data_IF_009569933154
#
_entry.id   IF_009569933154
#
_cell.length_a   1.000
_cell.length_b   1.000
_cell.length_c   1.000
_cell.angle_alpha   90.00
_cell.angle_beta   90.00
_cell.angle_gamma   90.00
#
_symmetry.space_group_name_H-M   'P 1'
#
loop_
_entity.id
_entity.type
_entity.pdbx_description
1 polymer ?
#
# COMPACT_ATOMS: atom_id res chain seq x y z
N UNK A 1 36.54 38.17 -15.32
CA UNK A 1 34.76 37.79 -14.16
C UNK A 1 34.34 36.84 -15.24
N UNK A 2 34.59 35.83 -15.34
CA UNK A 2 33.21 34.58 -15.34
C UNK A 2 31.91 35.29 -14.99
N UNK A 3 31.24 35.27 -15.15
CA UNK A 3 29.56 35.75 -15.10
C UNK A 3 29.05 34.45 -14.89
N UNK A 4 29.36 33.62 -13.92
CA UNK A 4 28.13 32.51 -13.79
C UNK A 4 27.04 32.77 -12.91
N UNK A 5 26.17 32.01 -13.80
CA UNK A 5 24.98 32.50 -13.24
C UNK A 5 24.69 31.07 -12.03
N UNK A 6 23.97 32.03 -11.07
CA UNK A 6 23.86 31.16 -9.82
C UNK A 6 22.00 30.76 -9.49
N UNK A 7 22.16 29.70 -9.12
CA UNK A 7 20.64 29.59 -8.24
C UNK A 7 21.04 30.43 -6.60
N UNK A 8 19.56 30.62 -6.12
CA UNK A 8 20.02 31.73 -4.69
C UNK A 8 18.84 30.97 -4.27
N UNK A 9 19.22 30.13 -2.47
CA UNK A 9 18.01 29.96 -2.43
C UNK A 9 17.91 30.47 -0.95
N UNK A 10 16.97 31.25 0.01
CA UNK A 10 16.75 31.10 1.21
C UNK A 10 16.88 29.85 2.25
N UNK A 11 17.83 29.64 3.05
CA UNK A 11 18.52 28.74 3.18
C UNK A 11 18.39 28.26 4.73
N UNK A 12 18.53 27.60 5.80
CA UNK A 12 18.72 26.89 6.79
C UNK A 12 19.80 26.34 7.17
N UNK A 13 21.33 26.25 7.57
CA UNK A 13 22.58 25.94 7.53
C UNK A 13 22.13 25.08 9.06
N UNK A 14 22.55 23.67 9.46
CA UNK A 14 22.82 22.50 10.20
C UNK A 14 23.86 22.15 9.98
N UNK A 15 24.40 21.28 11.20
CA UNK A 15 25.18 20.42 11.20
C UNK A 15 24.62 19.29 11.44
N UNK A 16 25.20 17.87 10.44
CA UNK A 16 24.72 16.45 10.74
C UNK A 16 26.40 15.73 10.84
N UNK A 17 26.60 14.87 11.55
CA UNK A 17 27.84 13.89 11.13
C UNK A 17 29.07 14.48 11.27
N UNK A 18 29.18 16.20 11.86
CA UNK A 18 30.19 16.95 11.36
C UNK A 18 30.63 17.61 10.13
N UNK A 19 29.48 17.54 9.57
CA UNK A 19 29.24 18.34 8.11
C UNK A 19 28.13 19.63 8.02
N UNK A 20 28.05 20.04 7.41
CA UNK A 20 27.27 21.35 6.89
C UNK A 20 26.17 20.72 6.27
N UNK A 21 24.70 20.90 6.63
CA UNK A 21 23.51 20.58 5.12
C UNK A 21 23.04 21.82 5.42
N UNK A 22 21.75 21.97 4.46
CA UNK A 22 20.89 23.19 4.22
C UNK A 22 19.39 22.59 4.11
N UNK A 23 18.55 23.37 4.55
CA UNK A 23 17.37 23.38 4.64
C UNK A 23 16.45 24.53 3.58
N UNK A 24 15.87 24.25 2.76
CA UNK A 24 15.22 25.14 1.75
C UNK A 24 13.77 25.33 1.63
N UNK A 25 12.82 25.87 1.58
CA UNK A 25 11.48 25.94 1.28
C UNK A 25 11.48 25.95 -0.22
N UNK A 26 11.88 24.88 -1.25
CA UNK A 26 11.49 25.25 -2.84
C UNK A 26 10.22 25.29 -3.46
N UNK A 27 10.07 26.25 -4.12
CA UNK A 27 8.57 26.45 -4.71
C UNK A 27 8.59 24.84 -5.84
N UNK A 28 7.49 24.55 -6.05
CA UNK A 28 7.57 23.23 -6.72
C UNK A 28 7.63 23.23 -8.05
N UNK A 29 7.54 24.17 -8.88
CA UNK A 29 7.93 24.85 -10.25
C UNK A 29 9.19 25.01 -10.31
N UNK A 30 10.14 25.34 -9.21
CA UNK A 30 11.74 25.51 -9.38
C UNK A 30 12.30 24.06 -9.24
N UNK A 31 11.38 23.09 -8.48
CA UNK A 31 12.06 21.80 -7.83
C UNK A 31 12.11 21.05 -9.22
N UNK A 32 11.29 20.82 -9.82
CA UNK A 32 10.69 20.45 -11.32
C UNK A 32 12.22 20.09 -12.50
N UNK A 33 12.36 21.77 -12.39
CA UNK A 33 13.49 22.14 -13.31
C UNK A 33 14.68 22.10 -12.48
N UNK A 34 15.40 21.57 -11.38
CA UNK A 34 16.48 21.77 -11.16
C UNK A 34 16.77 20.37 -11.21
N UNK A 35 16.05 19.39 -10.59
CA UNK A 35 16.17 18.15 -10.64
C UNK A 35 15.92 17.56 -11.70
N UNK A 36 16.79 17.32 -13.15
CA UNK A 36 16.56 16.45 -14.02
C UNK A 36 17.57 15.77 -13.65
N UNK A 37 17.07 14.25 -14.38
CA UNK A 37 17.48 12.96 -14.22
C UNK A 37 17.87 13.11 -15.63
N UNK A 38 19.19 12.60 -15.41
CA UNK A 38 20.19 11.90 -15.99
C UNK A 38 19.86 10.47 -15.23
N UNK A 39 20.75 9.32 -16.26
CA UNK A 39 20.77 8.29 -15.64
C UNK A 39 20.24 6.96 -16.06
N UNK A 40 18.88 7.00 -16.49
CA UNK A 40 18.38 5.82 -17.55
C UNK A 40 19.59 5.00 -18.44
N UNK A 41 20.88 5.55 -19.23
CA UNK A 41 21.44 5.03 -19.88
C UNK A 41 22.80 4.66 -19.27
N UNK A 42 22.93 4.44 -17.75
CA UNK A 42 24.35 3.88 -17.38
C UNK A 42 23.94 3.01 -16.59
N UNK A 43 25.20 1.97 -16.20
CA UNK A 43 24.96 1.28 -15.53
C UNK A 43 24.43 1.32 -14.27
N UNK A 44 24.04 0.36 -13.35
CA UNK A 44 23.53 0.64 -11.93
C UNK A 44 24.43 1.10 -11.11
N UNK A 45 25.99 0.58 -11.21
CA UNK A 45 27.11 0.98 -10.32
C UNK A 45 28.02 2.37 -10.58
N UNK A 46 27.39 2.79 -11.69
CA UNK A 46 27.71 4.57 -12.00
C UNK A 46 26.64 5.30 -11.57
N UNK A 47 25.55 4.61 -11.33
CA UNK A 47 24.25 5.46 -10.77
C UNK A 47 24.39 6.26 -9.11
N UNK A 48 24.01 7.20 -9.41
CA UNK A 48 23.71 7.79 -8.24
C UNK A 48 22.12 7.81 -7.32
N UNK A 49 21.20 7.23 -8.36
CA UNK A 49 19.94 7.14 -8.07
C UNK A 49 19.21 5.75 -8.57
N UNK A 50 18.17 4.99 -7.60
CA UNK A 50 17.40 4.22 -8.07
C UNK A 50 16.50 4.68 -9.41
N UNK A 51 16.32 3.17 -10.28
CA UNK A 51 15.17 3.43 -11.72
C UNK A 51 13.99 3.63 -10.91
N UNK A 52 13.31 4.85 -11.44
CA UNK A 52 12.17 5.22 -10.68
C UNK A 52 10.99 4.23 -11.02
N UNK A 53 9.95 3.36 -10.24
CA UNK A 53 9.23 2.43 -10.89
C UNK A 53 7.46 3.86 -11.07
N UNK A 54 7.60 3.72 -12.75
CA UNK A 54 6.63 4.64 -13.09
C UNK A 54 5.39 4.24 -12.57
N UNK A 55 4.67 3.13 -12.27
CA UNK A 55 3.53 2.87 -12.04
C UNK A 55 2.67 3.58 -10.34
N UNK A 56 3.98 4.18 -9.56
CA UNK A 56 3.15 4.44 -8.69
C UNK A 56 3.39 6.17 -8.61
N UNK A 57 3.66 6.32 -9.66
CA UNK A 57 3.72 8.36 -10.05
C UNK A 57 2.39 8.77 -10.13
N UNK A 58 1.43 8.31 -11.00
CA UNK A 58 0.06 8.64 -11.08
C UNK A 58 -0.92 8.79 -9.28
N UNK A 59 -0.54 7.74 -8.97
CA UNK A 59 -1.28 7.47 -7.68
C UNK A 59 -0.88 8.96 -6.99
N UNK A 60 0.71 8.95 -6.81
CA UNK A 60 0.54 10.27 -5.80
C UNK A 60 0.32 11.54 -6.35
N UNK A 61 0.73 11.57 -7.72
CA UNK A 61 0.15 12.79 -8.67
C UNK A 61 -1.41 12.95 -8.42
N UNK A 62 -2.44 12.13 -8.52
CA UNK A 62 -3.74 12.18 -7.84
C UNK A 62 -3.79 12.77 -6.83
N UNK A 63 -3.23 12.08 -5.71
CA UNK A 63 -3.11 12.56 -4.30
C UNK A 63 -3.31 14.13 -4.32
N UNK A 64 -1.97 14.61 -4.43
CA UNK A 64 -1.44 15.64 -4.29
C UNK A 64 -3.01 16.82 -5.50
N UNK A 65 -3.22 16.54 -6.44
CA UNK A 65 -4.15 17.53 -7.47
C UNK A 65 -5.51 16.92 -6.19
N UNK A 66 -6.00 15.94 -5.93
CA UNK A 66 -7.50 15.94 -5.10
C UNK A 66 -7.54 16.33 -3.81
N UNK A 67 -6.36 16.71 -3.26
CA UNK A 67 -5.95 17.14 -1.83
C UNK A 67 -5.58 18.48 -1.71
N UNK A 68 -6.06 19.44 -2.42
CA UNK A 68 -4.85 20.42 -2.38
C UNK A 68 -5.36 21.42 -0.69
N UNK A 69 -6.35 21.35 -0.21
CA UNK A 69 -6.04 21.57 1.11
C UNK A 69 -5.44 20.87 2.09
N UNK A 70 -5.07 19.52 2.41
CA UNK A 70 -4.93 18.95 3.19
C UNK A 70 -3.56 17.74 2.79
N UNK A 71 -2.89 17.69 1.53
CA UNK A 71 -1.70 16.81 1.19
C UNK A 71 -0.73 17.26 2.04
N UNK A 72 -0.15 16.18 2.29
CA UNK A 72 1.41 16.00 2.83
C UNK A 72 2.53 15.34 2.65
N UNK A 73 3.89 16.17 2.10
CA UNK A 73 4.79 15.62 2.02
C UNK A 73 5.76 15.56 3.00
N UNK A 74 6.86 14.79 3.22
CA UNK A 74 8.03 15.18 4.33
C UNK A 74 9.27 16.03 3.04
N UNK A 75 10.61 15.96 3.31
CA UNK A 75 10.93 16.80 2.44
C UNK A 75 11.89 16.05 1.61
N UNK A 76 12.10 16.54 0.55
CA UNK A 76 12.94 16.04 -0.42
C UNK A 76 14.58 16.10 -0.30
N UNK A 77 15.25 15.06 -0.19
CA UNK A 77 16.99 15.09 0.26
C UNK A 77 17.50 14.73 -1.68
N UNK A 78 18.60 15.91 -1.44
CA UNK A 78 19.23 16.13 -2.46
C UNK A 78 20.75 16.07 -1.84
N UNK A 79 22.13 15.73 -3.36
CA UNK A 79 23.30 16.16 -3.07
C UNK A 79 23.32 16.94 -4.24
N UNK A 80 24.39 18.07 -3.94
CA UNK A 80 24.96 19.48 -4.58
C UNK A 80 26.10 18.61 -5.38
N UNK A 81 26.01 18.36 -6.61
CA UNK A 81 27.60 18.35 -6.98
C UNK A 81 27.98 19.51 -7.45
N UNK A 82 28.77 20.51 -7.25
CA UNK A 82 29.21 21.44 -7.83
C UNK A 82 29.78 23.20 -7.00
N UNK A 83 30.08 23.51 -7.25
CA UNK A 83 30.56 24.92 -6.28
C UNK A 83 29.16 25.94 -5.66
N UNK A 84 29.27 25.52 -4.72
CA UNK A 84 28.24 25.97 -3.67
C UNK A 84 28.70 27.45 -2.27
N UNK A 85 28.48 28.46 -2.15
CA UNK A 85 27.95 28.82 -0.89
C UNK A 85 27.40 29.81 -0.36
N UNK A 86 27.75 29.41 1.06
CA UNK A 86 26.50 29.66 2.00
C UNK A 86 27.00 31.32 2.70
N UNK A 87 25.86 32.23 2.74
CA UNK A 87 25.85 33.44 3.04
C UNK A 87 25.07 33.79 4.55
N UNK A 88 25.62 33.58 5.29
CA UNK A 88 24.64 33.96 6.71
C UNK A 88 23.97 35.50 6.56
N UNK A 89 22.90 35.74 6.99
CA UNK A 89 21.62 36.67 7.04
C UNK A 89 22.46 37.81 8.27
N UNK A 90 23.08 37.46 9.14
CA UNK A 90 23.13 38.13 10.11
C UNK A 90 24.71 37.85 11.33
N UNK A 91 25.53 39.02 11.54
CA UNK A 91 26.75 39.01 11.96
C UNK A 91 26.90 38.50 13.83
N UNK A 92 25.70 38.72 14.53
CA UNK A 92 25.37 39.39 15.77
C UNK A 92 25.31 37.75 17.08
N UNK A 93 24.45 36.66 16.09
CA UNK A 93 23.37 36.32 17.12
C UNK A 93 23.41 34.74 16.44
N UNK A 94 23.81 33.80 17.07
CA UNK A 94 24.05 32.03 17.30
C UNK A 94 22.49 31.51 16.10
N UNK A 95 21.58 32.33 16.61
CA UNK A 95 20.73 32.02 15.45
C UNK A 95 20.38 32.89 14.45
N UNK A 96 20.90 33.65 14.13
CA UNK A 96 20.85 34.44 12.83
C UNK A 96 21.97 33.98 11.77
N UNK A 97 23.21 33.41 12.56
CA UNK A 97 24.26 32.94 11.43
C UNK A 97 24.14 31.67 11.09
N UNK A 98 22.56 31.26 11.73
CA UNK A 98 22.20 29.55 10.88
C UNK A 98 21.07 29.90 9.72
N UNK A 99 20.74 31.18 9.80
CA UNK A 99 19.42 31.72 8.27
C UNK A 99 20.96 31.72 7.33
N UNK A 100 20.45 32.54 6.05
CA UNK A 100 21.42 32.87 4.73
C UNK A 100 21.47 32.18 3.50
N UNK A 101 21.44 32.70 2.65
CA UNK A 101 21.33 32.49 1.17
C UNK A 101 22.56 31.48 1.00
N UNK A 102 22.05 30.21 0.45
CA UNK A 102 22.80 29.46 -0.43
C UNK A 102 22.63 29.62 -1.78
N UNK A 103 23.55 29.68 -2.26
CA UNK A 103 24.62 30.18 -4.07
C UNK A 103 24.79 28.52 -4.17
N UNK A 104 24.28 28.60 -5.39
CA UNK A 104 24.72 27.34 -6.02
C UNK A 104 24.72 27.67 -7.84
N UNK A 105 26.58 26.92 -8.20
CA UNK A 105 26.22 27.19 -9.60
C UNK A 105 25.32 27.07 -10.59
N UNK A 106 24.74 27.36 -11.63
CA UNK A 106 23.67 26.90 -12.54
C UNK A 106 24.44 25.58 -13.33
N UNK A 107 25.69 25.37 -13.40
CA UNK A 107 26.49 24.06 -13.95
C UNK A 107 26.47 22.96 -13.33
N UNK A 108 26.09 23.15 -11.71
CA UNK A 108 25.92 22.48 -10.65
C UNK A 108 24.77 21.25 -10.98
N UNK A 109 24.99 19.93 -10.45
CA UNK A 109 24.24 18.71 -10.70
C UNK A 109 23.64 18.46 -9.28
N UNK A 110 22.47 18.43 -9.41
CA UNK A 110 21.31 18.14 -8.39
C UNK A 110 20.75 16.70 -8.29
N UNK A 111 21.53 16.17 -7.00
CA UNK A 111 20.89 14.35 -7.16
C UNK A 111 20.54 14.31 -6.21
N UNK A 112 19.15 13.47 -6.68
CA UNK A 112 17.78 12.99 -5.13
C UNK A 112 18.41 11.75 -4.89
N UNK A 113 18.65 12.38 -3.51
CA UNK A 113 19.27 10.76 -2.99
C UNK A 113 17.43 10.27 -2.20
N UNK A 114 16.78 10.79 -1.66
CA UNK A 114 15.18 10.51 -1.51
C UNK A 114 14.71 11.17 -2.15
N UNK A 115 13.20 10.76 -2.55
CA UNK A 115 11.76 11.64 -3.07
C UNK A 115 11.85 11.41 -4.30
N UNK A 116 12.49 10.66 -5.45
CA UNK A 116 12.56 11.01 -6.81
C UNK A 116 10.98 10.58 -7.62
N UNK A 117 10.20 10.14 -6.27
CA UNK A 117 8.71 9.49 -6.49
C UNK A 117 8.10 10.64 -6.03
N UNK A 118 8.03 11.25 -5.16
CA UNK A 118 7.44 12.84 -4.83
C UNK A 118 7.56 14.16 -6.12
N UNK A 119 9.20 13.89 -6.16
CA UNK A 119 9.35 14.72 -7.78
C UNK A 119 9.21 14.52 -9.03
N UNK A 120 8.30 13.06 -9.06
CA UNK A 120 8.12 12.94 -10.07
C UNK A 120 6.54 13.19 -10.04
N UNK A 121 5.75 13.00 -9.45
CA UNK A 121 4.44 13.31 -9.13
C UNK A 121 4.60 14.79 -8.78
N UNK A 122 5.32 15.55 -8.31
CA UNK A 122 5.12 17.00 -8.62
C UNK A 122 4.87 17.36 -10.15
N UNK A 123 5.65 16.96 -10.72
CA UNK A 123 5.88 17.19 -12.10
C UNK A 123 4.62 16.75 -13.00
N UNK A 124 4.03 15.64 -12.75
CA UNK A 124 2.59 15.40 -12.98
C UNK A 124 1.93 16.29 -12.65
N UNK A 125 1.20 16.43 -11.46
CA UNK A 125 0.13 17.17 -10.75
C UNK A 125 0.54 18.50 -10.97
N UNK A 126 1.63 19.14 -11.42
CA UNK A 126 1.65 20.61 -12.33
C UNK A 126 1.12 20.56 -13.85
N UNK A 127 1.28 19.40 -14.55
CA UNK A 127 0.19 19.43 -15.56
C UNK A 127 -1.30 19.51 -15.65
N UNK A 128 -1.58 18.70 -14.41
CA UNK A 128 -2.70 18.64 -14.18
C UNK A 128 -3.19 20.10 -13.36
N UNK A 129 -2.99 20.73 -12.44
CA UNK A 129 -3.04 21.64 -12.06
C UNK A 129 -1.45 22.69 -11.57
N UNK A 130 -1.16 23.89 -12.78
CA UNK A 130 -0.32 24.66 -12.54
C UNK A 130 -0.15 25.36 -11.52
N UNK A 131 -1.55 25.75 -10.83
CA UNK A 131 -1.61 26.73 -9.94
C UNK A 131 -1.04 26.29 -8.85
N UNK A 132 -0.60 24.83 -8.33
CA UNK A 132 0.61 24.09 -7.25
C UNK A 132 1.82 24.69 -7.53
N UNK A 133 2.44 25.30 -8.47
CA UNK A 133 3.50 25.31 -8.61
C UNK A 133 4.41 26.71 -7.88
N UNK A 134 3.52 27.19 -6.81
CA UNK A 134 3.69 28.43 -6.44
C UNK A 134 3.88 27.81 -4.89
N UNK A 135 3.34 26.72 -4.45
CA UNK A 135 3.85 25.80 -3.40
C UNK A 135 4.92 25.54 -2.88
N UNK A 136 4.93 25.52 -1.76
CA UNK A 136 6.67 25.24 -1.60
C UNK A 136 6.54 23.67 -0.85
N UNK A 137 8.03 23.21 -0.63
CA UNK A 137 8.21 22.00 -0.27
C UNK A 137 9.46 21.88 0.39
N UNK A 138 9.51 21.26 1.46
CA UNK A 138 11.34 21.51 2.58
C UNK A 138 12.03 20.50 1.39
N UNK A 139 13.51 21.20 0.85
CA UNK A 139 14.13 20.24 0.51
C UNK A 139 16.10 20.28 1.05
N UNK A 140 16.40 19.49 1.72
CA UNK A 140 17.52 19.19 2.84
C UNK A 140 18.32 18.98 1.35
N UNK A 141 19.71 19.74 1.33
CA UNK A 141 20.85 20.00 0.35
C UNK A 141 22.26 19.58 0.98
N UNK A 142 23.06 18.39 0.94
CA UNK A 142 23.78 18.02 1.26
C UNK A 142 25.21 18.70 0.30
N UNK A 143 26.68 18.93 0.72
CA UNK A 143 27.10 19.58 -0.20
C UNK A 143 27.69 17.91 -0.56
N UNK A 144 27.88 17.54 -1.56
CA UNK A 144 28.92 16.21 -2.06
C UNK A 144 29.32 15.88 -3.21
N UNK A 145 30.44 15.96 -3.13
CA UNK A 145 31.68 16.10 -4.10
C UNK A 145 31.86 14.43 -4.53
N UNK A 146 30.65 13.21 -4.55
CA UNK A 146 31.32 12.48 -5.62
C UNK A 146 30.40 11.18 -5.31
N UNK A 147 29.75 10.45 -6.13
CA UNK A 147 29.21 9.21 -6.40
C UNK A 147 28.81 8.74 -5.39
N UNK A 148 30.41 8.01 -4.68
CA UNK A 148 30.45 6.91 -3.54
C UNK A 148 29.46 7.55 -2.51
N UNK A 149 29.97 8.67 -2.04
CA UNK A 149 28.80 8.98 -0.94
C UNK A 149 27.12 9.47 -1.28
N UNK A 150 27.06 9.71 -2.83
CA UNK A 150 25.78 9.94 -2.80
C UNK A 150 25.05 8.70 -2.71
N UNK A 151 25.58 7.21 -3.26
CA UNK A 151 25.13 5.83 -2.97
C UNK A 151 24.79 5.20 -1.46
N UNK A 152 26.05 6.16 -0.47
CA UNK A 152 25.70 5.51 0.77
C UNK A 152 24.78 6.76 1.11
N UNK A 153 24.54 7.41 1.17
CA UNK A 153 23.61 7.99 1.99
C UNK A 153 22.29 7.46 1.61
N UNK A 154 21.70 7.55 -0.12
CA UNK A 154 20.96 6.79 -0.37
C UNK A 154 20.61 5.52 0.60
N UNK A 155 21.38 4.71 0.74
CA UNK A 155 21.32 3.64 1.73
C UNK A 155 20.76 3.68 2.95
N UNK A 156 21.72 4.72 3.64
CA UNK A 156 21.36 5.36 4.64
C UNK A 156 19.79 5.22 5.08
N UNK A 157 19.17 6.15 4.29
CA UNK A 157 18.22 7.36 4.45
C UNK A 157 16.88 5.64 4.44
N UNK A 158 17.70 5.06 2.86
CA UNK A 158 15.97 3.68 2.68
C UNK A 158 16.84 2.52 3.91
N UNK A 159 17.74 2.15 4.16
CA UNK A 159 17.84 1.21 5.38
C UNK A 159 17.16 0.97 6.66
N UNK A 160 16.66 2.64 7.31
CA UNK A 160 16.18 2.17 8.37
C UNK A 160 14.60 2.94 8.40
N UNK A 161 14.11 3.40 6.79
CA UNK A 161 12.68 3.76 7.18
C UNK A 161 11.81 2.23 7.33
N UNK A 162 11.36 2.53 8.54
CA UNK A 162 10.38 1.88 8.72
C UNK A 162 8.71 1.65 8.23
N UNK A 163 8.50 0.91 7.73
CA UNK A 163 7.18 0.68 7.17
C UNK A 163 5.92 0.88 8.07
N UNK A 164 4.61 1.72 8.47
CA UNK A 164 3.89 0.80 9.30
C UNK A 164 3.58 -0.48 8.71
N UNK A 165 3.09 -1.02 9.55
CA UNK A 165 1.85 -2.24 8.99
C UNK A 165 0.78 -1.77 8.37
N UNK A 166 0.30 -2.97 7.17
CA UNK A 166 -0.81 -2.53 6.79
C UNK A 166 -1.76 -1.86 7.45
N UNK A 167 -2.24 -2.64 8.47
CA UNK A 167 -3.59 -2.44 9.83
C UNK A 167 -3.26 -0.96 9.68
N UNK A 168 -2.13 -0.88 10.92
CA UNK A 168 -1.78 0.76 11.13
C UNK A 168 -1.95 1.50 10.17
N UNK A 169 -1.62 1.65 8.69
CA UNK A 169 -2.39 2.66 7.85
C UNK A 169 -3.33 1.85 7.20
N UNK A 170 -4.20 1.48 7.67
CA UNK A 170 -5.25 1.65 7.31
C UNK A 170 -6.48 2.03 8.59
N UNK A 171 -5.91 1.92 9.91
CA UNK A 171 -6.05 2.34 11.10
C UNK A 171 -6.56 4.01 10.81
N UNK A 172 -4.92 4.67 10.43
CA UNK A 172 -5.07 6.05 10.39
C UNK A 172 -5.46 6.44 9.16
N UNK A 173 -5.90 6.09 7.86
CA UNK A 173 -6.40 6.44 6.68
C UNK A 173 -7.46 6.69 6.41
N UNK A 174 -8.12 8.06 6.99
CA UNK A 174 -9.30 8.72 7.38
C UNK A 174 -9.83 9.10 5.67
N UNK A 175 -9.11 9.12 4.57
CA UNK A 175 -9.22 9.67 3.70
C UNK A 175 -10.13 8.11 2.70
N UNK A 176 -9.77 7.03 3.11
CA UNK A 176 -10.57 5.79 2.24
C UNK A 176 -11.42 5.52 3.29
N UNK A 177 -12.75 5.35 2.27
CA UNK A 177 -13.61 5.06 2.29
C UNK A 177 -14.15 3.60 3.10
N UNK A 178 -13.38 2.76 2.40
CA UNK A 178 -13.27 1.36 2.52
C UNK A 178 -12.31 1.12 4.20
N UNK A 179 -11.58 2.02 4.27
CA UNK A 179 -11.10 1.92 5.82
C UNK A 179 -11.84 2.26 6.40
N UNK A 180 -12.24 3.75 6.74
CA UNK A 180 -14.11 4.14 7.68
C UNK A 180 -14.69 2.93 7.49
N UNK A 181 -15.23 1.82 6.65
CA UNK A 181 -16.42 1.12 7.00
C UNK A 181 -15.66 -0.03 7.49
N UNK A 182 -14.03 -0.30 7.13
CA UNK A 182 -13.68 -1.67 8.14
C UNK A 182 -13.63 -0.86 9.85
N UNK A 183 -13.17 -0.01 9.83
CA UNK A 183 -12.99 0.34 11.26
C UNK A 183 -14.44 0.33 11.71
N UNK A 184 -15.48 0.65 11.23
CA UNK A 184 -17.18 1.12 11.59
C UNK A 184 -17.61 -0.70 11.92
N UNK A 185 -17.30 -1.51 10.94
CA UNK A 185 -17.56 -2.89 11.47
C UNK A 185 -16.71 -3.79 12.46
N UNK A 186 -15.06 -3.23 12.00
CA UNK A 186 -14.51 -4.44 13.52
C UNK A 186 -15.02 -3.67 14.71
N UNK A 187 -15.88 -2.77 15.32
CA UNK A 187 -16.92 -2.43 16.32
C UNK A 187 -18.32 -3.29 16.02
N UNK A 188 -19.02 -2.72 15.31
CA UNK A 188 -20.49 -2.07 15.32
C UNK A 188 -20.91 -4.37 14.95
N UNK A 189 -20.12 -4.69 14.11
CA UNK A 189 -20.09 -6.22 13.53
C UNK A 189 -20.30 -7.12 14.95
N UNK A 190 -21.11 -8.14 15.09
CA UNK A 190 -21.23 -8.94 16.11
C UNK A 190 -20.22 -10.26 15.86
N UNK A 191 -19.84 -10.41 14.46
CA UNK A 191 -18.92 -11.47 14.43
C UNK A 191 -17.66 -10.64 14.26
N UNK A 192 -17.15 -9.62 14.20
CA UNK A 192 -15.69 -8.67 13.74
C UNK A 192 -15.53 -8.02 15.24
N UNK A 193 -16.49 -8.21 16.01
CA UNK A 193 -16.16 -7.25 17.42
C UNK A 193 -15.37 -8.28 18.06
N UNK A 194 -13.88 -7.44 18.65
CA UNK A 194 -13.11 -7.95 19.70
C UNK A 194 -12.35 -9.01 18.72
N UNK A 195 -12.65 -9.59 17.48
CA UNK A 195 -11.86 -10.48 16.73
C UNK A 195 -10.78 -9.94 15.96
N UNK A 196 -11.08 -8.21 15.18
CA UNK A 196 -9.99 -7.98 14.28
C UNK A 196 -8.61 -7.51 15.33
N UNK A 197 -7.07 -7.93 14.89
CA UNK A 197 -6.43 -7.11 15.04
C UNK A 197 -6.26 -5.78 14.66
N UNK A 198 -6.18 -4.26 15.15
CA UNK A 198 -6.25 -2.97 14.49
C UNK A 198 -4.94 -2.96 13.97
N UNK A 199 -3.61 -3.06 14.84
CA UNK A 199 -2.20 -2.48 14.27
C UNK A 199 -1.12 -3.16 13.76
N UNK A 200 -1.72 -4.85 14.03
CA UNK A 200 -0.43 -5.72 13.24
C UNK A 200 -0.98 -6.03 12.26
N UNK A 201 0.21 -6.64 11.15
CA UNK A 201 0.07 -7.21 9.98
C UNK A 201 -0.31 -8.81 9.85
N UNK A 202 0.06 -9.26 11.61
CA UNK A 202 0.17 -10.28 11.66
C UNK A 202 -0.60 -11.21 12.59
N UNK A 203 -0.74 -11.91 12.88
CA UNK A 203 -1.63 -12.62 14.46
C UNK A 203 -0.56 -13.61 15.13
N UNK A 204 -0.12 -12.80 16.03
CA UNK A 204 0.93 -14.40 17.08
C UNK A 204 0.17 -15.73 17.23
N UNK A 205 0.78 -16.28 17.40
CA UNK A 205 0.07 -18.23 17.74
C UNK A 205 -0.56 -17.71 19.22
N UNK A 206 -0.31 -16.77 19.90
CA UNK A 206 -1.55 -16.96 20.71
C UNK A 206 -2.36 -15.68 20.68
N UNK A 207 -2.52 -15.07 19.63
CA UNK A 207 -3.29 -14.10 19.59
C UNK A 207 -4.82 -14.55 19.52
N UNK A 208 -6.03 -13.98 19.95
CA UNK A 208 -7.38 -14.68 20.54
C UNK A 208 -8.07 -13.84 19.27
N UNK A 209 -7.27 -12.81 18.43
CA UNK A 209 -7.99 -12.33 17.19
C UNK A 209 -7.98 -13.42 15.89
N UNK A 210 -9.29 -13.37 15.38
CA UNK A 210 -9.25 -14.09 14.25
C UNK A 210 -8.83 -13.57 12.73
N UNK A 211 -8.82 -11.89 12.60
CA UNK A 211 -8.77 -11.34 11.21
C UNK A 211 -7.45 -9.99 12.09
N UNK A 212 -6.93 -9.51 11.03
CA UNK A 212 -6.84 -8.13 10.61
C UNK A 212 -7.36 -6.85 10.17
N UNK A 213 -7.09 -6.03 10.78
CA UNK A 213 -8.05 -4.39 9.80
C UNK A 213 -7.50 -4.73 8.69
N UNK A 214 -6.55 -4.94 8.11
CA UNK A 214 -5.89 -4.82 6.51
C UNK A 214 -6.72 -5.71 6.09
N UNK A 215 -6.77 -7.30 6.27
CA UNK A 215 -7.19 -8.26 5.72
C UNK A 215 -9.08 -7.82 5.77
N UNK A 216 -9.73 -7.19 6.62
CA UNK A 216 -11.44 -7.04 6.59
C UNK A 216 -11.36 -5.61 5.34
N UNK A 217 -10.31 -5.15 5.65
CA UNK A 217 -9.98 -3.70 4.71
C UNK A 217 -10.39 -4.09 2.87
N UNK A 218 -9.64 -5.20 2.82
CA UNK A 218 -9.52 -5.57 1.53
C UNK A 218 -10.48 -6.41 0.92
N UNK A 219 -11.13 -6.78 1.86
CA UNK A 219 -12.53 -7.80 1.53
C UNK A 219 -13.51 -6.98 1.48
N UNK A 220 -13.45 -5.93 1.81
CA UNK A 220 -14.63 -4.26 1.77
C UNK A 220 -14.50 -3.98 0.46
N UNK A 221 -13.13 -3.61 0.23
CA UNK A 221 -12.99 -3.28 -1.30
C UNK A 221 -12.78 -3.93 -2.25
N UNK A 222 -12.79 -5.15 -2.44
CA UNK A 222 -13.60 -5.82 -3.37
C UNK A 222 -14.69 -6.36 -3.57
N UNK A 223 -15.54 -6.12 -2.09
CA UNK A 223 -17.03 -6.28 -2.12
C UNK A 223 -17.52 -4.90 -2.63
N UNK A 224 -16.54 -3.93 -2.82
CA UNK A 224 -17.64 -2.66 -3.32
C UNK A 224 -16.50 -1.93 -3.89
N UNK A 225 -16.30 -1.96 -5.21
CA UNK A 225 -15.66 -1.18 -5.88
C UNK A 225 -16.02 -0.06 -6.54
N UNK A 226 -15.24 1.23 -6.43
CA UNK A 226 -15.23 2.68 -6.93
C UNK A 226 -15.81 3.29 -6.19
N UNK A 227 -17.15 3.92 -7.21
CA UNK A 227 -18.05 4.66 -6.31
C UNK A 227 -19.03 4.22 -5.29
N UNK A 228 -19.29 3.07 -4.86
CA UNK A 228 -20.22 2.11 -4.04
C UNK A 228 -20.06 2.21 -2.81
N UNK A 229 -18.67 3.39 -2.47
CA UNK A 229 -18.64 3.42 -1.00
C UNK A 229 -19.10 4.88 -0.81
N UNK A 230 -19.11 5.77 -1.70
CA UNK A 230 -19.81 7.13 -1.60
C UNK A 230 -21.20 7.18 -0.76
N UNK A 231 -21.95 6.37 -0.61
CA UNK A 231 -22.65 5.76 0.37
C UNK A 231 -22.20 5.37 1.63
N UNK A 232 -21.45 5.70 2.74
CA UNK A 232 -21.24 5.46 3.91
C UNK A 232 -22.49 4.43 4.68
N UNK A 233 -23.90 4.98 4.67
CA UNK A 233 -24.92 4.58 5.96
C UNK A 233 -24.93 2.92 4.42
N UNK A 234 -25.35 3.67 3.33
CA UNK A 234 -26.20 1.92 2.12
C UNK A 234 -24.84 0.88 2.63
N UNK A 235 -23.66 1.48 2.29
CA UNK A 235 -22.42 0.29 2.26
C UNK A 235 -22.34 0.05 3.94
N UNK A 236 -22.57 0.42 4.88
CA UNK A 236 -22.45 -0.38 6.08
C UNK A 236 -23.62 -1.27 6.23
N UNK A 237 -24.95 -0.81 6.10
CA UNK A 237 -26.01 -2.26 5.99
C UNK A 237 -25.83 -3.03 5.07
N UNK A 238 -25.00 -3.19 4.06
CA UNK A 238 -24.88 -4.09 2.93
C UNK A 238 -23.77 -4.71 3.55
N UNK A 239 -23.06 -4.45 4.71
CA UNK A 239 -21.79 -5.09 5.04
C UNK A 239 -22.26 -5.40 6.53
N UNK A 240 -23.14 -5.13 6.79
CA UNK A 240 -23.42 -5.80 8.42
C UNK A 240 -24.66 -6.81 7.86
N UNK A 241 -25.42 -6.99 7.17
CA UNK A 241 -26.00 -7.87 6.18
C UNK A 241 -25.06 -9.35 5.70
N UNK A 242 -23.97 -9.05 4.95
CA UNK A 242 -23.51 -9.97 4.29
C UNK A 242 -22.37 -10.82 5.44
N UNK A 243 -21.85 -9.71 6.43
CA UNK A 243 -20.86 -10.65 7.00
C UNK A 243 -21.57 -11.11 8.46
N UNK A 244 -22.74 -10.71 8.52
CA UNK A 244 -23.46 -11.39 9.84
C UNK A 244 -24.05 -13.00 9.13
N UNK A 245 -24.42 -12.84 8.15
CA UNK A 245 -24.83 -13.88 7.30
C UNK A 245 -23.43 -14.77 7.32
N UNK A 246 -22.27 -14.52 6.99
CA UNK A 246 -21.25 -15.06 6.45
C UNK A 246 -20.58 -15.81 7.92
N UNK A 247 -21.10 -15.13 8.77
CA UNK A 247 -20.18 -15.28 9.98
C UNK A 247 -21.11 -16.68 11.12
N UNK A 248 -22.18 -16.34 10.64
CA UNK A 248 -23.42 -17.77 11.40
C UNK A 248 -22.84 -18.60 10.86
N UNK A 249 -22.81 -18.55 9.05
CA UNK A 249 -22.58 -19.69 8.56
C UNK A 249 -21.10 -20.45 8.61
N UNK A 250 -20.23 -20.09 9.40
CA UNK A 250 -19.11 -20.71 10.08
C UNK A 250 -18.72 -20.58 11.41
N UNK A 251 -19.17 -21.90 11.83
CA UNK A 251 -19.58 -22.19 13.31
C UNK A 251 -18.34 -21.66 14.26
N UNK A 252 -16.56 -21.59 13.44
CA UNK A 252 -15.53 -21.17 14.37
C UNK A 252 -15.56 -19.94 14.69
N UNK A 253 -16.14 -19.33 13.63
CA UNK A 253 -16.13 -17.98 14.54
C UNK A 253 -17.07 -16.98 15.08
N UNK A 254 -17.91 -18.18 15.44
CA UNK A 254 -18.86 -17.89 16.57
C UNK A 254 -18.54 -18.31 17.63
N UNK A 255 -17.26 -19.64 17.12
CA UNK A 255 -17.67 -20.43 18.72
C UNK A 255 -15.90 -19.66 19.74
N UNK A 256 -15.37 -19.31 18.63
CA UNK A 256 -13.68 -18.44 19.17
C UNK A 256 -14.81 -17.14 19.64
N UNK A 257 -15.68 -16.52 19.00
CA UNK A 257 -15.98 -15.27 20.47
C UNK A 257 -16.39 -15.69 21.24
N UNK A 258 -17.52 -16.54 21.38
CA UNK A 258 -18.17 -17.00 22.66
C UNK A 258 -17.09 -17.93 23.48
N UNK A 259 -15.98 -18.15 23.28
CA UNK A 259 -14.38 -18.90 24.08
C UNK A 259 -14.56 -20.74 24.12
N UNK A 260 -15.72 -20.80 23.02
CA UNK A 260 -16.11 -22.09 23.21
C UNK A 260 -14.20 -22.99 22.50
N UNK A 261 -13.85 -21.80 21.18
CA UNK A 261 -12.43 -22.56 20.41
C UNK A 261 -11.37 -21.45 20.73
N UNK A 262 -10.14 -21.95 20.59
CA UNK A 262 -9.05 -20.50 19.95
C UNK A 262 -9.20 -19.86 18.97
N UNK A 263 -8.49 -18.30 18.81
CA UNK A 263 -8.66 -18.61 17.55
C UNK A 263 -7.00 -18.79 17.06
N UNK A 264 -6.12 -19.53 17.56
CA UNK A 264 -4.90 -19.76 17.37
C UNK A 264 -5.66 -21.31 16.89
N UNK A 265 -5.98 -22.33 17.10
CA UNK A 265 -6.46 -23.46 16.59
C UNK A 265 -7.33 -23.41 15.46
N UNK A 266 -8.41 -22.33 15.10
CA UNK A 266 -9.22 -21.89 14.49
C UNK A 266 -7.90 -21.70 12.71
N UNK A 267 -6.86 -20.60 13.32
CA UNK A 267 -5.88 -20.60 12.27
C UNK A 267 -5.14 -21.72 11.83
N UNK A 268 -4.95 -22.79 12.55
CA UNK A 268 -4.13 -23.31 12.52
C UNK A 268 -4.35 -24.53 11.67
N UNK A 269 -6.11 -24.86 11.92
CA UNK A 269 -6.62 -26.09 11.16
C UNK A 269 -7.30 -25.82 10.15
N UNK A 270 -7.98 -24.37 9.93
CA UNK A 270 -8.77 -23.99 8.85
C UNK A 270 -8.22 -22.49 8.35
N UNK A 271 -8.92 -22.29 6.85
CA UNK A 271 -8.55 -21.33 5.85
C UNK A 271 -9.32 -20.24 5.58
N UNK A 272 -10.72 -20.13 6.71
CA UNK A 272 -11.48 -19.26 6.58
C UNK A 272 -10.76 -17.81 7.76
N UNK A 273 -10.25 -17.88 8.40
CA UNK A 273 -9.36 -16.97 9.27
C UNK A 273 -8.43 -16.49 7.69
N UNK A 274 -7.87 -16.30 7.30
CA UNK A 274 -6.94 -16.23 6.79
C UNK A 274 -7.33 -15.36 5.92
N UNK A 275 -6.00 -14.76 5.67
CA UNK A 275 -6.62 -12.79 4.34
C UNK A 275 -6.83 -13.34 3.09
N UNK A 276 -6.46 -14.01 2.37
CA UNK A 276 -6.99 -14.63 1.45
C UNK A 276 -8.33 -15.36 1.12
N UNK A 277 -8.76 -15.79 1.69
CA UNK A 277 -9.85 -16.44 1.90
C UNK A 277 -11.10 -15.14 2.38
N UNK A 278 -10.76 -13.99 3.39
CA UNK A 278 -11.84 -13.16 3.71
C UNK A 278 -12.02 -12.32 2.71
N UNK A 279 -10.48 -12.12 1.38
CA UNK A 279 -10.99 -11.44 0.06
C UNK A 279 -11.35 -11.79 -0.52
N UNK A 280 -11.20 -13.53 -0.78
CA UNK A 280 -12.39 -13.93 -1.71
C UNK A 280 -14.18 -13.82 -1.68
N UNK A 281 -14.43 -14.15 -0.28
CA UNK A 281 -15.49 -13.72 0.17
C UNK A 281 -15.80 -12.66 -0.06
N UNK A 282 -15.19 -11.14 0.31
CA UNK A 282 -15.59 -9.89 -0.47
C UNK A 282 -16.18 -9.79 -1.58
N UNK A 283 -15.40 -10.57 -2.46
CA UNK A 283 -16.21 -10.75 -4.15
C UNK A 283 -17.04 -11.51 -4.15
N UNK A 284 -16.89 -12.95 -3.12
CA UNK A 284 -18.30 -13.53 -3.53
C UNK A 284 -19.43 -12.68 -3.15
N UNK A 285 -19.12 -11.96 -2.29
CA UNK A 285 -20.13 -10.64 -1.77
C UNK A 285 -20.86 -9.76 -3.18
N UNK A 286 -19.76 -9.19 -3.36
CA UNK A 286 -19.97 -8.14 -5.09
C UNK A 286 -20.93 -8.84 -5.79
N UNK A 287 -20.74 -10.37 -6.00
CA UNK A 287 -21.14 -10.93 -7.22
C UNK A 287 -23.02 -11.36 -6.41
N UNK A 288 -22.91 -11.86 -5.14
CA UNK A 288 -24.19 -12.11 -4.50
C UNK A 288 -25.28 -10.98 -4.84
N UNK A 289 -24.78 -10.06 -4.62
CA UNK A 289 -25.21 -8.32 -4.54
C UNK A 289 -26.18 -8.03 -5.90
N UNK A 290 -25.16 -8.40 -6.71
CA UNK A 290 -25.45 -8.41 -8.38
C UNK A 290 -26.33 -9.22 -9.33
N UNK A 291 -26.42 -10.38 -7.87
CA UNK A 291 -27.59 -11.70 -8.52
C UNK A 291 -28.97 -10.96 -7.98
N UNK A 292 -29.34 -10.08 -8.68
CA UNK A 292 -31.09 -9.67 -8.39
C UNK A 292 -32.16 -10.44 -8.44
N UNK A 293 -31.63 -11.69 -8.87
CA UNK A 293 -32.75 -12.96 -9.00
C UNK A 293 -33.23 -13.35 -7.90
N UNK A 294 -32.18 -13.69 -6.68
CA UNK A 294 -32.27 -14.74 -5.24
C UNK A 294 -31.74 -13.43 -4.42
N UNK A 295 -32.59 -14.18 -3.26
CA UNK A 295 -32.49 -13.59 -1.85
C UNK A 295 -30.83 -13.62 -1.58
N UNK A 296 -30.32 -12.98 -1.06
CA UNK A 296 -28.59 -12.81 -0.44
C UNK A 296 -28.71 -14.32 0.87
N UNK A 297 -29.50 -14.30 1.36
CA UNK A 297 -29.45 -15.82 2.19
C UNK A 297 -29.57 -17.23 1.84
N UNK A 298 -30.57 -17.18 0.71
CA UNK A 298 -30.23 -18.27 -0.13
C UNK A 298 -29.28 -18.14 -0.81
N UNK A 299 -28.48 -17.35 -1.80
CA UNK A 299 -27.55 -17.79 -1.98
C UNK A 299 -26.49 -18.10 -1.32
N UNK A 300 -25.83 -17.77 -0.44
CA UNK A 300 -24.94 -18.18 0.94
C UNK A 300 -25.14 -19.07 1.71
N UNK A 301 -26.51 -19.70 2.04
CA UNK A 301 -26.91 -20.90 2.94
C UNK A 301 -25.48 -22.04 2.80
N UNK A 302 -25.38 -22.62 0.95
CA UNK A 302 -24.82 -23.37 0.61
C UNK A 302 -22.97 -22.86 1.06
N UNK A 303 -23.06 -21.97 2.19
CA UNK A 303 -21.25 -21.86 2.13
C UNK A 303 -21.27 -22.84 3.70
N UNK A 304 -22.20 -23.28 4.46
CA UNK A 304 -21.82 -24.10 5.42
C UNK A 304 -21.33 -25.63 4.63
N UNK A 305 -21.49 -25.42 3.83
CA UNK A 305 -21.38 -26.90 3.08
C UNK A 305 -19.92 -27.33 2.87
N UNK A 306 -18.96 -25.88 2.71
CA UNK A 306 -17.72 -25.89 2.49
C UNK A 306 -16.94 -26.48 3.47
N UNK A 307 -16.08 -27.25 3.13
CA UNK A 307 -15.14 -28.09 4.17
C UNK A 307 -14.21 -27.27 3.95
N UNK A 308 -13.83 -26.23 4.83
CA UNK A 308 -12.72 -24.88 5.26
C UNK A 308 -11.50 -25.66 5.76
N UNK A 309 -11.42 -26.77 6.28
CA UNK A 309 -10.23 -27.83 6.50
C UNK A 309 -8.84 -27.55 5.70
N UNK A 310 -8.18 -27.33 6.24
CA UNK A 310 -6.47 -27.33 5.58
C UNK A 310 -6.13 -28.54 5.35
N UNK A 311 -7.14 -30.10 5.68
CA UNK A 311 -6.80 -31.04 5.34
C UNK A 311 -7.47 -31.45 4.34
N UNK A 312 -8.37 -30.85 3.84
CA UNK A 312 -8.95 -30.55 2.37
C UNK A 312 -7.86 -30.12 1.13
N UNK A 313 -7.37 -31.17 1.36
CA UNK A 313 -5.96 -30.54 0.09
C UNK A 313 -6.06 -30.75 -1.34
N UNK A 314 -7.30 -31.67 -1.43
CA UNK A 314 -7.48 -32.03 -2.67
C UNK A 314 -8.47 -30.88 -2.99
N UNK A 315 -9.11 -29.89 -2.88
CA UNK A 315 -9.72 -28.04 -3.03
C UNK A 315 -8.81 -27.35 -2.87
N UNK A 316 -8.27 -27.34 -2.02
CA UNK A 316 -7.84 -25.64 -1.32
C UNK A 316 -6.10 -26.37 -1.76
N UNK A 317 -5.49 -27.31 -2.15
CA UNK A 317 -4.43 -26.90 -2.70
C UNK A 317 -4.40 -26.75 -4.64
N UNK A 318 -3.61 -25.22 -4.91
CA UNK A 318 -3.34 -24.60 -5.54
C UNK A 318 -4.32 -23.37 -5.90
N UNK A 319 -5.49 -23.35 -5.18
CA UNK A 319 -5.93 -22.54 -4.92
C UNK A 319 -5.73 -21.54 -3.21
N UNK A 320 -6.12 -21.90 -2.12
CA UNK A 320 -5.94 -21.04 -0.99
C UNK A 320 -4.59 -21.52 -0.36
N UNK A 321 -3.66 -23.06 -0.68
CA UNK A 321 -2.71 -23.43 -0.14
C UNK A 321 -1.71 -23.43 -1.48
N UNK A 322 -0.50 -24.00 -1.16
CA UNK A 322 0.56 -23.94 -1.88
C UNK A 322 1.26 -24.51 -1.14
N UNK A 323 2.17 -26.08 -1.24
CA UNK A 323 2.68 -26.95 -0.43
C UNK A 323 2.50 -26.70 0.81
N UNK A 324 0.77 -26.94 0.97
CA UNK A 324 0.31 -27.47 2.47
C UNK A 324 -0.16 -25.74 3.44
N UNK A 325 1.06 -24.79 2.48
CA UNK A 325 0.85 -23.45 3.09
C UNK A 325 -0.05 -22.44 2.99
N UNK A 326 -0.89 -21.56 3.56
CA UNK A 326 -1.26 -20.31 2.90
C UNK A 326 -0.64 -19.33 2.16
N UNK A 327 -1.00 -19.34 0.76
CA UNK A 327 -0.55 -18.46 -0.20
C UNK A 327 -1.68 -17.55 -0.98
N UNK A 328 -0.86 -16.26 -0.56
CA UNK A 328 -1.63 -14.96 -1.23
C UNK A 328 -0.92 -14.40 -2.30
N UNK A 329 -1.45 -14.38 -3.62
CA UNK A 329 -1.27 -13.71 -4.50
C UNK A 329 -2.44 -13.78 -5.36
N UNK A 330 -2.86 -12.84 -6.29
CA UNK A 330 -4.00 -12.70 -6.82
C UNK A 330 -4.41 -13.93 -7.39
N UNK A 331 -3.74 -14.61 -8.37
CA UNK A 331 -4.36 -16.20 -8.82
C UNK A 331 -5.03 -16.72 -7.69
N UNK A 332 -4.39 -16.81 -6.61
CA UNK A 332 -4.85 -17.63 -5.40
C UNK A 332 -6.31 -17.21 -4.50
N UNK A 333 -6.52 -15.93 -4.62
CA UNK A 333 -7.64 -15.07 -4.32
C UNK A 333 -8.92 -15.15 -5.49
N UNK A 334 -8.41 -15.27 -6.94
CA UNK A 334 -9.54 -15.80 -8.02
C UNK A 334 -9.90 -17.36 -7.82
N UNK A 335 -8.74 -18.00 -7.73
CA UNK A 335 -9.32 -19.60 -7.68
C UNK A 335 -10.05 -19.95 -6.57
N UNK A 336 -9.64 -19.49 -5.26
CA UNK A 336 -11.03 -19.42 -4.06
C UNK A 336 -11.74 -19.07 -4.32
N UNK A 337 -12.30 -17.60 -5.07
CA UNK A 337 -12.94 -17.14 -5.35
C UNK A 337 -14.28 -18.07 -5.99
N UNK A 338 -13.37 -18.86 -7.22
CA UNK A 338 -14.25 -19.51 -7.75
C UNK A 338 -14.60 -20.36 -6.99
N UNK A 339 -14.09 -21.58 -6.70
CA UNK A 339 -14.58 -22.69 -5.87
C UNK A 339 -15.64 -22.23 -4.88
N UNK A 340 -15.86 -20.89 -3.74
CA UNK A 340 -16.76 -20.69 -3.26
C UNK A 340 -17.87 -20.46 -3.91
N UNK A 341 -17.61 -19.72 -5.07
CA UNK A 341 -19.22 -19.04 -6.21
C UNK A 341 -19.12 -20.22 -7.16
N UNK A 342 -18.89 -21.56 -6.80
CA UNK A 342 -19.33 -22.80 -7.29
C UNK A 342 -20.47 -23.77 -6.50
N UNK A 343 -19.81 -23.48 -5.14
CA UNK A 343 -20.53 -24.01 -4.06
C UNK A 343 -21.83 -23.76 -4.09
N UNK A 344 -21.39 -22.10 -4.22
CA UNK A 344 -23.22 -21.30 -4.32
C UNK A 344 -23.84 -21.05 -5.21
N UNK A 345 -23.27 -21.72 -6.66
CA UNK A 345 -24.12 -21.94 -7.86
C UNK A 345 -24.10 -20.35 -8.61
N UNK A 346 -22.76 -19.57 -8.36
CA UNK A 346 -22.75 -18.24 -8.86
C UNK A 346 -21.93 -18.50 -9.92
N UNK A 347 -22.25 -17.93 -10.91
CA UNK A 347 -21.69 -17.63 -12.46
C UNK A 347 -20.44 -16.98 -12.38
N UNK A 348 -19.13 -17.86 -13.14
CA UNK A 348 -17.71 -17.14 -12.58
C UNK A 348 -17.76 -15.51 -13.70
N UNK A 349 -16.94 -14.78 -13.67
CA UNK A 349 -16.78 -14.11 -15.03
C UNK A 349 -15.79 -14.40 -16.35
N UNK A 350 -15.87 -14.50 -16.69
CA UNK A 350 -14.72 -14.43 -18.50
C UNK A 350 -13.40 -14.86 -17.71
N UNK A 351 -12.66 -13.34 -16.84
CA UNK A 351 -11.57 -13.61 -16.18
C UNK A 351 -11.33 -14.59 -15.58
N UNK A 352 -12.23 -14.96 -14.39
CA UNK A 352 -12.31 -15.97 -13.25
C UNK A 352 -12.47 -17.31 -14.21
N UNK A 353 -12.91 -17.86 -15.17
CA UNK A 353 -13.63 -18.93 -15.73
C UNK A 353 -12.20 -19.11 -16.57
N UNK A 354 -11.34 -18.31 -17.00
CA UNK A 354 -9.86 -18.77 -18.13
C UNK A 354 -8.88 -18.90 -17.06
N UNK A 355 -8.89 -18.29 -15.72
CA UNK A 355 -8.14 -18.67 -14.94
C UNK A 355 -8.13 -20.18 -14.13
N UNK A 356 -9.58 -20.49 -13.37
CA UNK A 356 -10.07 -22.17 -13.47
C UNK A 356 -9.83 -22.63 -14.66
N UNK A 357 -10.14 -22.51 -15.70
CA UNK A 357 -9.84 -23.64 -16.61
C UNK A 357 -8.13 -23.72 -17.18
N UNK A 358 -7.68 -22.96 -16.42
CA UNK A 358 -6.02 -22.95 -16.42
C UNK A 358 -5.61 -24.18 -15.86
N UNK A 359 -5.95 -23.75 -14.58
CA UNK A 359 -5.51 -24.96 -13.17
C UNK A 359 -6.11 -26.12 -12.87
N UNK A 360 -7.37 -26.11 -13.76
CA UNK A 360 -8.25 -27.64 -13.85
C UNK A 360 -7.22 -28.54 -15.30
N UNK A 361 -6.76 -27.81 -15.97
CA UNK A 361 -5.95 -28.16 -17.64
C UNK A 361 -4.28 -28.52 -16.57
N UNK A 362 -4.03 -27.75 -15.72
CA UNK A 362 -2.55 -27.99 -15.43
C UNK A 362 -2.59 -29.06 -14.21
N UNK A 363 -3.72 -29.11 -13.49
CA UNK A 363 -4.02 -30.52 -12.61
C UNK A 363 -4.37 -31.63 -13.25
N UNK A 364 -4.67 -32.03 -14.55
CA UNK A 364 -5.12 -33.01 -15.06
C UNK A 364 -3.63 -33.53 -15.73
N UNK A 365 -2.83 -32.54 -16.22
CA UNK A 365 -1.53 -32.55 -16.80
C UNK A 365 -0.66 -33.51 -15.81
N UNK A 366 -0.55 -33.20 -14.69
CA UNK A 366 0.07 -33.53 -13.54
C UNK A 366 -0.44 -34.96 -12.65
N UNK A 367 -1.55 -35.09 -12.98
CA UNK A 367 -2.64 -36.55 -12.72
C UNK A 367 -2.18 -37.45 -13.57
N UNK A 368 -1.73 -37.08 -15.24
CA UNK A 368 -1.91 -38.14 -15.70
C UNK A 368 0.08 -39.15 -16.49
N UNK A 369 0.89 -37.68 -15.51
CA UNK A 369 2.43 -37.91 -15.55
C UNK A 369 2.94 -38.70 -14.00
N UNK A 370 2.09 -39.30 -13.50
CA UNK A 370 2.40 -40.19 -12.36
C UNK A 370 2.06 -41.86 -13.08
N UNK A 371 2.85 -42.46 -13.84
CA UNK A 371 3.02 -43.85 -13.61
C UNK A 371 2.18 -44.41 -12.30
N UNK A 372 1.10 -44.83 -12.64
CA UNK A 372 0.40 -45.65 -11.19
C UNK A 372 1.65 -46.72 -10.84
N UNK A 373 2.35 -46.63 -9.56
CA UNK A 373 3.35 -47.16 -8.51
C UNK A 373 2.71 -48.48 -7.99
#
# INVERSE_FOLDING_TARGET
MNNTFTYAFPAIRGIQAGREFYVSMCPMRVLVKMFTFADNEMPPELRAQRSLNKTRVPEIARYIVANPQDYTFSAITASIDGDCEFEPSGEENVNQFRMGTLTVDMNAKFIVNDGQHRRAAIQQALEMAPSLGDETIPVVFFLDRGLKRCQQMFADLNRHAVKPSSSLSVLYDHRSAAAQLARHLSLSSDIFRGLIEMERSSLSERSRKLFTLSALHFAISEMFPGKDLEDFEAATMRCLEYWEIVGNLIPEWVHVRDGKMTAGEVRLDFIHSHSIVLQALGRVGRNAYQDSGRDIRSILANLEKIDWSRRNISTWEGRAMTGGRMSKNSQNVTLTCNEIKRVLGLTLTPEEQSVEDAFLAAREYTTSEQPAG
#
